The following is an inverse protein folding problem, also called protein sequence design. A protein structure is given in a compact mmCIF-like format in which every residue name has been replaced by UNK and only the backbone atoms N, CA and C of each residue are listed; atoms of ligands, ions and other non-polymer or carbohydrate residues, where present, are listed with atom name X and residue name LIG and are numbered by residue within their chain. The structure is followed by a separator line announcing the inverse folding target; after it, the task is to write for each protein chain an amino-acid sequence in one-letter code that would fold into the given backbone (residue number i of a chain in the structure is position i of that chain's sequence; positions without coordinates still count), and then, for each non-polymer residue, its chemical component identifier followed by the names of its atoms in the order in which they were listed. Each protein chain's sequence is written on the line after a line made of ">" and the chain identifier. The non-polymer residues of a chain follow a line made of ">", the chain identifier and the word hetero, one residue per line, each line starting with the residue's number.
data_IF_229112087251
#
_entry.id   IF_229112087251
#
_cell.length_a   1.000
_cell.length_b   1.000
_cell.length_c   1.000
_cell.angle_alpha   90.00
_cell.angle_beta   90.00
_cell.angle_gamma   90.00
#
_symmetry.space_group_name_H-M   'P 1'
#
loop_
_entity.id
_entity.type
_entity.pdbx_description
1 polymer ?
#
# COMPACT_ATOMS: atom_id res chain seq x y z
N UNK A 1 -13.32 46.88 -24.74
CA UNK A 1 -14.14 45.46 -24.47
C UNK A 1 -13.10 44.24 -25.09
N UNK A 2 -12.65 44.62 -26.13
CA UNK A 2 -11.80 43.69 -27.09
C UNK A 2 -10.51 43.33 -26.08
N UNK A 3 -9.61 43.85 -25.40
CA UNK A 3 -8.70 44.09 -24.26
C UNK A 3 -8.89 43.11 -23.05
N UNK A 4 -9.93 43.61 -22.99
CA UNK A 4 -10.39 42.85 -21.58
C UNK A 4 -10.66 41.37 -21.98
N UNK A 5 -11.43 41.05 -23.23
CA UNK A 5 -11.22 39.66 -23.50
C UNK A 5 -10.24 38.91 -23.74
N UNK A 6 -9.01 39.89 -24.45
CA UNK A 6 -7.94 38.96 -24.61
C UNK A 6 -6.92 38.68 -23.27
N UNK A 7 -7.60 39.88 -22.20
CA UNK A 7 -6.71 39.48 -20.72
C UNK A 7 -7.24 38.18 -20.07
N UNK A 8 -8.83 38.03 -20.08
CA UNK A 8 -9.51 36.94 -19.41
C UNK A 8 -8.93 35.59 -20.31
N UNK A 9 -9.15 35.65 -21.23
CA UNK A 9 -8.35 34.66 -22.66
C UNK A 9 -6.76 34.28 -21.56
N UNK A 10 -5.67 35.49 -21.16
CA UNK A 10 -4.62 34.51 -20.81
C UNK A 10 -4.86 34.09 -19.81
N UNK A 11 -5.09 35.05 -18.80
CA UNK A 11 -5.75 34.44 -17.79
C UNK A 11 -6.07 32.79 -17.56
N UNK A 12 -7.36 32.77 -18.07
CA UNK A 12 -7.71 31.82 -18.06
C UNK A 12 -6.84 30.44 -18.70
N UNK A 13 -6.08 30.85 -19.93
CA UNK A 13 -4.70 30.12 -20.84
C UNK A 13 -3.81 29.59 -19.43
N UNK A 14 -3.49 30.56 -18.72
CA UNK A 14 -2.22 30.46 -17.61
C UNK A 14 -3.00 29.27 -16.37
N UNK A 15 -4.34 29.82 -15.96
CA UNK A 15 -4.56 29.00 -14.74
C UNK A 15 -4.76 27.63 -15.73
N UNK A 16 -5.33 27.19 -16.39
CA UNK A 16 -5.43 26.02 -17.07
C UNK A 16 -3.95 25.30 -17.09
N UNK A 17 -2.84 25.94 -18.00
CA UNK A 17 -1.78 25.66 -17.88
C UNK A 17 -0.84 25.09 -16.59
N UNK A 18 -1.06 26.19 -15.52
CA UNK A 18 -1.28 25.66 -14.06
C UNK A 18 -1.75 24.46 -13.63
N UNK A 19 -2.93 24.41 -13.66
CA UNK A 19 -3.13 23.15 -13.25
C UNK A 19 -3.25 21.48 -14.14
N UNK A 20 -2.39 22.02 -15.25
CA UNK A 20 -2.04 20.73 -16.02
C UNK A 20 -1.00 20.19 -15.64
N UNK A 21 0.13 21.22 -15.44
CA UNK A 21 1.18 21.01 -15.06
C UNK A 21 1.27 20.77 -13.85
N UNK A 22 0.48 21.07 -12.42
CA UNK A 22 0.29 20.93 -11.36
C UNK A 22 -0.41 19.26 -11.24
N UNK A 23 -0.98 18.83 -11.69
CA UNK A 23 -1.63 17.28 -12.18
C UNK A 23 -0.75 16.69 -12.42
N UNK A 24 0.05 17.23 -13.47
CA UNK A 24 1.02 16.57 -13.99
C UNK A 24 2.26 16.02 -12.87
N UNK A 25 2.61 16.93 -12.38
CA UNK A 25 3.50 16.69 -11.27
C UNK A 25 3.10 15.73 -9.55
N UNK A 26 2.00 16.12 -9.38
CA UNK A 26 1.29 15.48 -8.70
C UNK A 26 0.96 13.19 -8.87
N UNK A 27 0.72 13.59 -9.89
CA UNK A 27 0.60 12.04 -10.44
C UNK A 27 2.26 11.26 -10.79
N UNK A 28 3.26 12.26 -11.12
CA UNK A 28 4.49 11.85 -10.99
C UNK A 28 5.20 11.66 -9.11
N UNK A 29 4.62 12.36 -8.34
CA UNK A 29 4.86 12.10 -6.87
C UNK A 29 4.07 11.52 -5.93
N UNK A 30 2.70 10.73 -7.11
CA UNK A 30 1.88 9.66 -6.00
C UNK A 30 2.11 8.63 -6.11
N UNK A 31 3.65 8.37 -6.57
CA UNK A 31 4.10 6.72 -6.40
C UNK A 31 5.40 6.53 -5.85
N UNK A 32 5.33 5.89 -4.82
CA UNK A 32 7.20 5.52 -4.38
C UNK A 32 7.72 5.02 -5.86
N UNK A 33 9.15 5.28 -5.96
CA UNK A 33 9.77 5.27 -7.19
C UNK A 33 10.27 4.00 -7.14
N UNK A 34 10.68 3.05 -6.05
CA UNK A 34 11.37 1.83 -6.16
C UNK A 34 10.54 0.95 -6.54
N UNK A 35 8.69 0.51 -5.41
CA UNK A 35 7.76 -0.18 -5.92
C UNK A 35 6.75 -0.05 -7.10
N UNK A 36 6.89 1.34 -7.27
CA UNK A 36 5.71 1.43 -8.29
C UNK A 36 4.09 1.34 -8.01
N UNK A 37 3.89 1.34 -6.40
CA UNK A 37 3.09 1.42 -5.56
C UNK A 37 2.84 2.90 -4.91
N UNK A 38 1.53 3.60 -4.71
CA UNK A 38 1.15 4.47 -4.54
C UNK A 38 2.30 4.52 -3.07
N UNK A 39 2.53 6.20 -2.83
CA UNK A 39 3.17 6.49 -1.34
C UNK A 39 1.99 6.81 -0.96
N UNK A 40 2.59 7.00 0.75
CA UNK A 40 1.85 7.10 1.95
C UNK A 40 0.88 8.26 1.65
N UNK A 41 0.52 9.43 1.39
CA UNK A 41 -0.30 10.09 0.90
C UNK A 41 -1.43 10.17 -0.15
N UNK A 42 -0.93 9.72 -1.06
CA UNK A 42 -2.11 9.11 -1.92
C UNK A 42 -2.72 7.98 -1.45
N UNK A 43 -1.75 7.35 -0.78
CA UNK A 43 -2.70 5.96 -0.55
C UNK A 43 -3.60 6.33 0.25
N UNK A 44 -3.63 7.28 1.24
CA UNK A 44 -4.70 8.01 2.43
C UNK A 44 -5.72 8.86 1.60
N UNK A 45 -5.11 9.27 0.33
CA UNK A 45 -6.38 10.41 0.13
C UNK A 45 -7.30 9.20 -1.05
N UNK A 46 -7.04 8.42 -1.66
CA UNK A 46 -7.50 7.34 -2.68
C UNK A 46 -8.47 6.95 -1.81
N UNK A 47 -7.88 5.91 -0.58
CA UNK A 47 -8.55 5.06 0.45
C UNK A 47 -9.90 5.83 0.98
N UNK A 48 -9.33 6.54 1.42
CA UNK A 48 -10.42 8.49 2.07
C UNK A 48 -11.56 8.17 0.99
N UNK A 49 -11.45 8.44 -0.47
CA UNK A 49 -12.42 8.60 -1.06
C UNK A 49 -13.22 6.74 -1.75
N UNK A 50 -12.32 6.02 -1.64
CA UNK A 50 -12.90 4.49 -1.83
C UNK A 50 -14.00 4.36 -0.92
N UNK A 51 -13.09 4.65 0.45
CA UNK A 51 -13.73 4.33 1.77
C UNK A 51 -15.46 5.10 2.14
N UNK A 52 -15.69 6.47 1.85
CA UNK A 52 -16.69 6.71 1.23
C UNK A 52 -17.70 6.79 0.32
N UNK A 53 -16.65 6.05 -0.73
CA UNK A 53 -17.87 5.18 -1.51
C UNK A 53 -18.16 4.04 -1.65
N UNK A 54 -17.79 3.13 -1.04
CA UNK A 54 -17.86 1.79 -0.22
C UNK A 54 -19.37 1.95 0.55
N UNK A 55 -18.94 2.76 1.37
CA UNK A 55 -20.38 3.44 2.24
C UNK A 55 -21.87 3.54 1.51
N UNK A 56 -21.54 4.44 0.92
CA UNK A 56 -22.19 5.36 0.09
C UNK A 56 -23.03 3.95 -0.61
N UNK A 57 -22.54 2.94 -1.36
CA UNK A 57 -22.78 1.66 -1.91
C UNK A 57 -23.32 0.38 -0.89
N UNK A 58 -22.88 0.67 0.28
CA UNK A 58 -23.33 -0.27 1.03
C UNK A 58 -22.81 -1.58 1.33
N UNK A 59 -21.08 -1.42 0.27
CA UNK A 59 -20.35 -2.50 0.36
C UNK A 59 -19.15 -2.36 1.58
N UNK A 60 -18.54 -3.53 2.18
CA UNK A 60 -18.27 -4.18 2.90
C UNK A 60 -16.16 -4.04 1.90
N UNK A 61 -15.30 -3.30 3.00
CA UNK A 61 -14.32 -3.97 3.05
C UNK A 61 -13.06 -4.36 3.97
N UNK A 62 -12.19 -4.38 3.38
CA UNK A 62 -11.10 -4.51 4.67
C UNK A 62 -9.50 -3.93 4.40
N UNK A 63 -9.01 -3.42 5.15
CA UNK A 63 -7.28 -3.20 4.72
C UNK A 63 -6.66 -4.16 5.41
N UNK A 64 -5.33 -4.88 4.54
CA UNK A 64 -4.16 -5.64 5.09
C UNK A 64 -2.80 -4.47 5.14
N UNK A 65 -2.27 -4.70 6.39
CA UNK A 65 -1.26 -3.74 6.63
C UNK A 65 -0.48 -5.48 6.72
N UNK A 66 1.08 -5.07 6.11
CA UNK A 66 1.82 -6.11 5.73
C UNK A 66 3.37 -5.61 6.06
N UNK A 67 3.66 -6.41 7.01
CA UNK A 67 5.57 -6.03 6.79
C UNK A 67 6.50 -6.67 6.59
N UNK A 68 7.51 -6.27 5.96
CA UNK A 68 8.60 -7.40 5.84
C UNK A 68 9.58 -7.46 7.02
N UNK A 69 9.21 -8.81 7.43
CA UNK A 69 9.79 -9.19 8.97
C UNK A 69 11.35 -8.96 9.08
N UNK A 70 11.78 -9.03 10.12
CA UNK A 70 13.69 -8.85 10.26
C UNK A 70 14.13 -10.04 10.20
N UNK A 71 15.07 -9.71 9.26
CA UNK A 71 15.80 -10.91 8.84
C UNK A 71 17.02 -11.08 9.62
N UNK A 72 17.30 -12.20 9.78
CA UNK A 72 18.48 -12.38 11.40
C UNK A 72 19.74 -12.77 10.43
N UNK A 73 20.01 -13.26 9.74
CA UNK A 73 21.02 -13.05 8.44
C UNK A 73 22.12 -11.54 8.80
N UNK A 74 23.61 -11.58 9.20
CA UNK A 74 23.94 -10.92 9.50
C UNK A 74 24.25 -9.69 8.03
N UNK A 75 24.37 -8.53 8.26
CA UNK A 75 24.12 -7.52 7.17
C UNK A 75 25.77 -7.31 6.85
N UNK A 76 26.46 -8.28 7.00
CA UNK A 76 28.37 -8.27 6.94
C UNK A 76 28.48 -9.10 6.05
N UNK A 77 27.33 -10.04 5.60
CA UNK A 77 27.41 -11.00 4.43
C UNK A 77 26.79 -10.42 2.66
N UNK A 78 26.62 -9.40 2.94
CA UNK A 78 26.05 -8.50 1.85
C UNK A 78 26.92 -7.50 1.29
N UNK A 79 27.64 -7.59 0.07
CA UNK A 79 28.52 -6.22 -0.05
C UNK A 79 27.72 -4.83 -0.88
N UNK A 80 26.01 -5.18 -0.87
CA UNK A 80 24.96 -4.08 -0.87
C UNK A 80 24.29 -4.50 0.06
N UNK A 81 23.64 -3.19 -0.03
CA UNK A 81 22.03 -3.44 0.80
C UNK A 81 20.88 -4.25 0.25
N UNK A 82 20.54 -5.39 0.44
CA UNK A 82 19.95 -6.25 -0.49
C UNK A 82 18.65 -5.43 -0.17
N UNK A 83 18.02 -4.79 1.02
CA UNK A 83 16.56 -4.72 1.08
C UNK A 83 15.59 -3.98 -0.06
N UNK A 84 16.37 -2.86 -0.94
CA UNK A 84 15.77 -2.60 -2.03
C UNK A 84 15.01 -3.42 -3.16
N UNK A 85 16.27 -4.47 -3.44
CA UNK A 85 15.48 -6.18 -4.40
C UNK A 85 14.75 -6.46 -3.80
N UNK A 86 14.44 -6.38 -2.15
CA UNK A 86 13.29 -7.75 -1.52
C UNK A 86 12.35 -6.59 -1.59
N UNK A 87 12.22 -5.12 -1.57
CA UNK A 87 11.23 -4.40 -1.32
C UNK A 87 10.49 -4.70 -2.83
N UNK A 88 10.82 -4.55 -4.01
CA UNK A 88 10.75 -4.63 -4.99
C UNK A 88 10.05 -5.85 -5.22
N UNK A 89 10.60 -6.89 -5.25
CA UNK A 89 10.21 -8.32 -5.33
C UNK A 89 8.76 -8.70 -4.36
N UNK A 90 8.57 -8.32 -3.11
CA UNK A 90 7.63 -8.35 -2.15
C UNK A 90 6.21 -7.18 -2.64
N UNK A 91 6.66 -6.30 -3.13
CA UNK A 91 5.85 -5.59 -4.10
C UNK A 91 5.36 -6.05 -5.21
N UNK A 92 6.03 -6.68 -5.75
CA UNK A 92 5.57 -7.29 -6.93
C UNK A 92 4.65 -8.72 -6.78
N UNK A 93 4.85 -9.01 -5.91
CA UNK A 93 4.17 -10.46 -5.20
C UNK A 93 2.79 -10.15 -5.01
N UNK A 94 2.55 -8.77 -3.93
CA UNK A 94 1.24 -8.41 -3.48
C UNK A 94 0.55 -7.95 -4.97
N UNK A 95 1.43 -7.25 -6.05
CA UNK A 95 0.53 -6.65 -6.92
C UNK A 95 0.02 -8.18 -7.80
N UNK A 96 0.78 -9.01 -8.16
CA UNK A 96 0.79 -10.13 -8.71
C UNK A 96 -0.98 -10.95 -8.02
N UNK A 97 -1.08 -10.80 -6.70
CA UNK A 97 -2.26 -11.45 -6.21
C UNK A 97 -3.45 -10.56 -5.81
N UNK A 98 -3.51 -9.03 -6.84
CA UNK A 98 -4.25 -8.23 -6.37
C UNK A 98 -5.44 -8.05 -7.08
N UNK A 99 -6.30 -7.50 -7.52
CA UNK A 99 -7.42 -7.02 -8.68
C UNK A 99 -7.78 -5.87 -8.50
N UNK A 100 -7.66 -5.16 -9.67
CA UNK A 100 -7.53 -3.99 -10.40
C UNK A 100 -8.58 -3.01 -9.39
N UNK A 101 -9.62 -3.34 -8.19
CA UNK A 101 -10.35 -2.93 -7.46
C UNK A 101 -9.76 -2.48 -6.38
N UNK A 102 -9.21 -3.09 -5.70
CA UNK A 102 -7.47 -2.72 -4.71
C UNK A 102 -6.49 -1.65 -4.72
N UNK A 103 -6.23 -1.23 -3.79
CA UNK A 103 -5.43 0.25 -3.43
C UNK A 103 -4.23 -0.93 -2.98
N UNK A 104 -2.82 -0.56 -2.96
CA UNK A 104 -1.77 -0.86 -2.63
C UNK A 104 -1.06 0.25 -2.36
N UNK A 105 -0.22 0.91 -1.33
CA UNK A 105 0.53 1.56 -0.32
C UNK A 105 1.79 1.32 -0.12
N UNK A 106 2.51 2.18 -0.46
CA UNK A 106 3.84 2.00 0.46
C UNK A 106 3.57 3.06 1.55
N UNK A 107 3.85 2.57 2.92
CA UNK A 107 3.60 3.40 4.24
C UNK A 107 5.43 3.49 4.74
N UNK A 108 5.72 2.73 4.63
CA UNK A 108 7.25 3.34 5.62
C UNK A 108 8.23 2.26 4.66
N UNK A 109 9.47 2.34 4.69
CA UNK A 109 10.34 1.06 4.52
C UNK A 109 10.16 -0.07 4.42
N UNK A 110 9.37 -0.47 5.26
CA UNK A 110 8.83 -2.27 5.45
C UNK A 110 8.14 -2.41 5.15
N UNK A 111 6.63 -1.61 5.49
CA UNK A 111 5.64 -1.49 5.27
C UNK A 111 4.40 -1.33 3.79
N UNK A 112 3.83 -2.05 3.74
CA UNK A 112 2.50 -2.10 2.70
C UNK A 112 1.16 -1.77 3.19
N UNK A 113 0.27 -1.24 2.78
CA UNK A 113 -0.91 -1.08 3.06
C UNK A 113 -1.98 -1.81 1.65
N UNK A 114 -2.97 -2.71 1.35
CA UNK A 114 -3.75 -3.47 0.62
C UNK A 114 -5.18 -2.84 1.16
N UNK A 115 -6.12 -2.01 0.74
CA UNK A 115 -6.87 -1.99 0.70
C UNK A 115 -7.93 -2.14 -0.43
N UNK A 116 -8.87 -3.31 0.35
CA UNK A 116 -9.83 -4.30 -0.48
C UNK A 116 -11.64 -3.62 -0.57
N UNK A 117 -11.66 -3.47 -1.82
CA UNK A 117 -13.22 -2.75 -2.23
C UNK A 117 -13.91 -4.01 -2.41
N UNK A 118 -15.03 -3.91 -1.41
CA UNK A 118 -15.58 -4.81 -1.48
C UNK A 118 -15.55 -6.42 -1.64
N UNK A 119 -14.58 -6.66 -0.50
CA UNK A 119 -14.40 -7.78 0.09
C UNK A 119 -14.04 -8.24 1.76
N UNK A 120 -15.26 -9.43 2.62
CA UNK A 120 -15.21 -9.18 3.55
C UNK A 120 -13.96 -9.66 4.32
N UNK A 121 -13.80 -9.14 5.99
CA UNK A 121 -12.79 -9.38 6.38
C UNK A 121 -11.91 -10.69 6.54
N UNK A 122 -12.78 -11.55 6.33
CA UNK A 122 -12.73 -12.89 6.13
C UNK A 122 -11.93 -13.62 5.10
N UNK A 123 -12.41 -12.97 3.74
CA UNK A 123 -11.57 -13.14 2.61
C UNK A 123 -10.31 -12.74 2.32
N UNK A 124 -10.15 -11.09 3.14
CA UNK A 124 -8.89 -10.72 3.02
C UNK A 124 -8.16 -11.37 4.00
N UNK A 125 -8.56 -11.48 4.94
CA UNK A 125 -7.54 -12.61 6.00
C UNK A 125 -7.05 -14.27 5.30
N UNK A 126 -7.81 -14.69 4.54
CA UNK A 126 -7.73 -16.15 3.40
C UNK A 126 -6.64 -15.72 2.68
N UNK A 127 -6.77 -14.41 2.16
CA UNK A 127 -5.62 -13.97 1.03
C UNK A 127 -4.41 -13.68 1.90
N UNK A 128 -4.35 -12.84 3.07
CA UNK A 128 -3.43 -12.31 3.41
C UNK A 128 -2.21 -13.83 3.63
N UNK A 129 -3.17 -15.00 4.58
CA UNK A 129 -2.46 -16.02 4.87
C UNK A 129 -1.83 -16.52 3.72
N UNK A 130 -2.72 -16.94 2.34
CA UNK A 130 -1.81 -17.40 0.81
C UNK A 130 -0.73 -16.41 0.59
N UNK A 131 -0.73 -15.15 0.73
CA UNK A 131 0.04 -14.03 0.41
C UNK A 131 1.53 -14.23 0.99
N UNK A 132 1.37 -14.73 2.39
CA UNK A 132 2.56 -15.09 3.66
C UNK A 132 3.35 -16.00 3.47
N UNK A 133 2.66 -17.18 2.81
CA UNK A 133 2.95 -18.09 2.17
C UNK A 133 3.74 -18.55 1.17
N UNK A 134 3.21 -18.09 0.06
CA UNK A 134 3.56 -17.52 -1.25
C UNK A 134 4.46 -16.57 -1.16
N UNK A 135 5.22 -15.39 -0.07
CA UNK A 135 6.22 -14.68 -0.33
C UNK A 135 7.07 -15.83 0.65
N UNK A 136 6.75 -16.68 1.86
CA UNK A 136 8.04 -17.04 2.62
C UNK A 136 8.44 -18.48 1.78
N UNK A 137 7.45 -19.16 0.97
CA UNK A 137 8.75 -19.84 -0.35
C UNK A 137 8.96 -19.62 -1.09
N UNK A 138 9.11 -18.18 -1.70
CA UNK A 138 9.59 -17.43 -3.14
C UNK A 138 11.43 -17.22 -2.42
N UNK A 139 12.28 -17.86 -3.21
CA UNK A 139 13.75 -17.88 -2.63
C UNK A 139 14.19 -16.17 -3.75
N UNK A 140 14.73 -15.44 -2.98
CA UNK A 140 15.11 -14.31 -3.70
C UNK A 140 16.72 -14.38 -3.67
N UNK A 141 16.87 -14.34 -4.79
CA UNK A 141 18.71 -14.19 -5.49
C UNK A 141 19.31 -12.91 -5.02
N UNK A 142 19.86 -12.82 -3.64
CA UNK A 142 20.94 -11.62 -3.43
C UNK A 142 22.35 -12.06 -3.53
N UNK A 143 22.91 -11.57 -4.82
CA UNK A 143 24.19 -11.14 -4.83
C UNK A 143 24.33 -12.87 -5.46
N UNK A 144 25.20 -13.57 -4.35
CA UNK A 144 25.42 -15.44 -5.00
C UNK A 144 24.82 -16.07 -3.87
N UNK A 145 23.33 -15.69 -3.10
CA UNK A 145 22.84 -16.88 -2.13
C UNK A 145 21.56 -16.32 -2.84
N UNK A 146 20.91 -17.54 -2.60
CA UNK A 146 19.12 -17.25 -2.08
C UNK A 146 18.82 -17.65 -1.07
N UNK A 147 18.02 -16.19 -0.58
CA UNK A 147 17.15 -16.54 0.36
C UNK A 147 15.98 -16.40 0.66
N UNK A 148 14.97 -16.38 1.76
CA UNK A 148 13.95 -16.38 1.69
C UNK A 148 13.56 -15.66 2.62
N UNK A 149 12.66 -14.62 2.69
CA UNK A 149 12.10 -13.49 3.62
C UNK A 149 10.12 -13.83 4.31
N UNK A 150 10.12 -13.64 5.14
CA UNK A 150 8.56 -13.50 5.57
C UNK A 150 8.00 -12.47 5.74
N UNK A 151 6.90 -12.36 5.85
CA UNK A 151 6.04 -11.14 6.08
C UNK A 151 5.07 -11.46 7.37
N UNK A 152 4.93 -10.29 8.34
CA UNK A 152 3.61 -10.27 8.92
C UNK A 152 2.78 -9.26 8.52
N UNK A 153 0.81 -9.89 8.96
CA UNK A 153 0.76 -9.29 8.47
C UNK A 153 -0.93 -9.08 9.51
N UNK A 154 -1.33 -7.81 9.43
CA UNK A 154 -2.45 -7.13 10.51
C UNK A 154 -3.77 -7.07 9.08
N UNK A 155 -4.62 -7.34 9.67
CA UNK A 155 -5.97 -6.86 8.64
C UNK A 155 -7.20 -6.64 9.48
N UNK A 156 -8.04 -5.59 9.16
CA UNK A 156 -8.77 -4.52 10.03
C UNK A 156 -10.02 -4.57 9.26
N UNK A 157 -11.04 -4.76 9.58
CA UNK A 157 -12.43 -4.39 8.85
C UNK A 157 -12.49 -2.78 8.58
N UNK A 158 -12.96 -2.34 7.49
CA UNK A 158 -14.07 -1.14 7.38
C UNK A 158 -15.75 -0.75 7.74
N UNK A 159 -15.94 -1.95 8.27
CA UNK A 159 -17.40 -2.22 8.38
C UNK A 159 -17.63 -1.29 9.90
N UNK A 160 -18.69 -0.23 9.65
CA UNK A 160 -19.17 0.67 10.71
C UNK A 160 -18.02 2.37 11.14
N UNK A 161 -16.90 1.76 10.15
CA UNK A 161 -15.95 2.85 10.10
C UNK A 161 -15.85 4.21 9.15
N UNK A 162 -15.45 5.57 9.68
CA UNK A 162 -15.41 6.17 8.72
C UNK A 162 -14.67 7.00 8.17
N UNK A 163 -13.52 6.35 9.45
CA UNK A 163 -12.43 7.63 9.61
C UNK A 163 -10.90 6.26 8.93
N UNK A 164 -10.55 7.02 8.10
CA UNK A 164 -9.08 5.76 7.49
C UNK A 164 -7.88 5.53 8.65
N UNK A 165 -8.00 6.46 9.04
CA UNK A 165 -6.59 6.86 10.59
C UNK A 165 -7.05 5.20 11.29
N UNK A 166 -8.49 5.51 11.72
CA UNK A 166 -8.75 4.58 12.83
C UNK A 166 -8.73 3.15 12.28
N UNK A 167 -9.06 3.34 11.06
CA UNK A 167 -9.06 1.73 10.46
C UNK A 167 -7.17 1.32 9.76
N UNK A 168 -6.54 2.31 10.12
CA UNK A 168 -5.21 1.74 9.57
C UNK A 168 -4.22 1.53 11.11
N UNK A 169 -4.84 2.33 11.84
CA UNK A 169 -4.57 2.36 13.52
C UNK A 169 -5.07 0.67 13.58
N UNK A 170 -5.92 0.29 13.59
CA UNK A 170 -6.52 -1.25 14.29
C UNK A 170 -5.62 -2.26 12.90
N UNK A 171 -5.32 -1.82 12.14
CA UNK A 171 -4.70 -2.96 11.03
C UNK A 171 -3.44 -3.06 11.90
N UNK A 172 -2.66 -1.66 12.38
CA UNK A 172 -1.30 -1.78 12.86
C UNK A 172 -1.21 -2.71 14.27
N UNK A 173 -2.52 -2.57 15.12
CA UNK A 173 -2.50 -3.17 16.38
C UNK A 173 -2.84 -4.52 15.65
N UNK A 174 -3.61 -5.19 14.70
CA UNK A 174 -3.69 -6.69 14.49
C UNK A 174 -2.27 -7.09 14.22
N UNK A 175 -1.36 -6.12 12.97
CA UNK A 175 0.06 -6.58 12.92
C UNK A 175 1.06 -6.48 14.20
N UNK A 176 0.81 -5.66 15.24
CA UNK A 176 2.26 -5.49 16.31
C UNK A 176 1.48 -6.97 17.21
N UNK A 177 0.31 -7.35 17.12
CA UNK A 177 0.01 -8.95 17.42
C UNK A 177 0.51 -9.89 17.07
N UNK A 178 0.47 -9.83 15.52
CA UNK A 178 1.34 -10.63 14.73
C UNK A 178 2.93 -10.62 15.04
N UNK A 179 3.77 -9.40 15.06
CA UNK A 179 5.18 -9.26 15.31
C UNK A 179 4.79 -9.83 16.48
N UNK A 180 4.24 -9.91 17.79
CA UNK A 180 4.53 -10.24 19.45
C UNK A 180 4.51 -12.21 19.17
N UNK A 181 4.09 -12.34 18.48
CA UNK A 181 3.68 -13.94 17.96
C UNK A 181 5.02 -14.53 17.45
N UNK A 182 6.22 -13.99 17.24
CA UNK A 182 7.44 -14.31 16.47
C UNK A 182 7.29 -13.72 15.32
N UNK A 183 6.81 -12.99 14.52
CA UNK A 183 6.38 -12.67 13.08
C UNK A 183 5.39 -13.98 12.46
N UNK A 184 5.88 -13.91 10.96
CA UNK A 184 5.66 -14.98 9.48
C UNK A 184 4.24 -15.29 9.80
N UNK A 185 2.88 -14.18 10.40
CA UNK A 185 1.60 -14.93 10.70
C UNK A 185 0.52 -13.40 10.55
N UNK A 186 -0.37 -13.74 10.52
CA UNK A 186 -1.51 -13.15 10.35
C UNK A 186 -2.71 -12.74 11.23
N UNK A 187 -2.63 -11.83 11.47
CA UNK A 187 -3.66 -11.45 12.64
C UNK A 187 -4.89 -10.63 12.28
N UNK A 188 -6.14 -10.46 12.93
CA UNK A 188 -7.07 -9.91 12.92
C UNK A 188 -7.75 -9.12 13.95
N UNK A 189 -7.94 -8.01 13.46
CA UNK A 189 -9.06 -7.13 14.53
C UNK A 189 -10.64 -6.58 13.51
N UNK A 190 -11.60 -6.90 14.34
CA UNK A 190 -13.36 -6.64 14.33
C UNK A 190 -13.46 -5.13 14.47
#
# INVERSE_FOLDING_TARGET
>A
EVTFIKNATKIFAFILHSYSTISVLKSLLSVDAETKTLNYDSFLERFTVDLVRSKELGIQGAVAMIKIDEFLEQDSLFESDPFPKIVRVVSQIIKDEMTPLNLIGRLSQKVFAVYFFNMFPKDVFLWAEKLRIKIARKPIAIVSKQTTFTVSIGVASTTNKTDVQEILSNAELALKKALEKGGNTVKSIS
#
